data_IF_109557788042
#
_entry.id   IF_109557788042
#
_cell.length_a   1.000
_cell.length_b   1.000
_cell.length_c   1.000
_cell.angle_alpha   90.00
_cell.angle_beta   90.00
_cell.angle_gamma   90.00
#
_symmetry.space_group_name_H-M   'P 1'
#
loop_
_entity.id
_entity.type
_entity.pdbx_description
1 polymer ?
#
# COMPACT_ATOMS: atom_id res chain seq x y z
N UNK A 1 -19.22 -18.59 8.19
CA UNK A 1 -19.23 -17.53 8.15
C UNK A 1 -17.86 -16.95 7.02
N UNK A 2 -18.43 -16.49 6.11
CA UNK A 2 -17.02 -16.68 4.88
C UNK A 2 -16.09 -15.23 4.91
N UNK A 3 -14.48 -16.16 5.49
CA UNK A 3 -13.32 -15.11 5.80
C UNK A 3 -13.04 -14.51 4.24
N UNK A 4 -13.44 -13.29 3.96
CA UNK A 4 -12.90 -12.58 2.82
C UNK A 4 -11.66 -12.70 3.24
N UNK A 5 -10.48 -13.27 2.18
CA UNK A 5 -8.97 -12.48 2.80
C UNK A 5 -8.78 -11.24 1.79
N UNK A 6 -8.25 -10.80 2.67
CA UNK A 6 -7.44 -9.57 2.19
C UNK A 6 -6.17 -9.65 1.97
N UNK A 7 -6.25 -10.12 0.30
CA UNK A 7 -4.79 -10.08 -0.39
C UNK A 7 -4.30 -8.41 -0.11
N UNK A 8 -3.14 -8.77 -0.21
CA UNK A 8 -1.98 -7.49 -0.43
C UNK A 8 -1.22 -7.53 -1.33
N UNK A 9 -1.02 -7.13 -2.56
CA UNK A 9 -0.36 -7.29 -3.58
C UNK A 9 1.48 -7.74 -3.46
N UNK A 10 2.12 -8.45 -4.12
CA UNK A 10 3.55 -8.34 -4.12
C UNK A 10 4.22 -8.16 -5.49
N UNK A 11 4.60 -7.19 -5.57
CA UNK A 11 5.08 -6.52 -6.75
C UNK A 11 5.56 -7.38 -7.51
N UNK A 12 5.49 -7.41 -9.08
CA UNK A 12 6.01 -7.77 -10.13
C UNK A 12 5.78 -7.24 -11.78
N UNK A 13 6.89 -6.98 -11.95
CA UNK A 13 7.32 -5.49 -12.91
C UNK A 13 6.63 -5.42 -14.31
N UNK A 14 6.30 -4.27 -14.50
CA UNK A 14 6.22 -3.99 -16.77
C UNK A 14 6.26 -2.60 -16.48
N UNK A 15 7.12 -2.09 -16.95
CA UNK A 15 6.99 -0.62 -17.38
C UNK A 15 6.95 -0.03 -18.75
N UNK A 16 6.05 1.04 -18.82
CA UNK A 16 5.74 1.74 -20.44
C UNK A 16 5.99 3.15 -19.75
N UNK A 17 6.86 3.77 -20.37
CA UNK A 17 7.76 5.40 -20.24
C UNK A 17 6.90 5.82 -21.72
N UNK A 18 5.59 6.86 -21.68
CA UNK A 18 5.59 7.62 -22.82
C UNK A 18 6.07 9.09 -22.47
N UNK A 19 6.90 9.57 -22.68
CA UNK A 19 7.49 11.23 -22.63
C UNK A 19 6.88 11.80 -23.51
N UNK A 20 6.40 13.17 -22.75
CA UNK A 20 5.66 14.42 -23.00
C UNK A 20 6.42 15.28 -22.59
N UNK A 21 7.31 16.43 -23.07
CA UNK A 21 7.41 17.68 -22.59
C UNK A 21 6.40 18.76 -23.05
N UNK A 22 5.90 19.55 -21.81
CA UNK A 22 5.10 20.93 -22.24
C UNK A 22 5.46 21.66 -20.48
N UNK A 23 5.54 22.66 -19.95
CA UNK A 23 5.40 23.30 -18.65
C UNK A 23 3.89 22.60 -17.66
N UNK A 24 4.03 22.49 -16.12
CA UNK A 24 3.02 22.08 -15.88
C UNK A 24 2.21 22.27 -16.01
N UNK A 25 1.04 22.33 -16.70
CA UNK A 25 -0.14 22.31 -17.07
C UNK A 25 -0.41 21.19 -15.07
N UNK A 26 -1.05 21.47 -14.46
CA UNK A 26 -1.59 20.66 -13.04
C UNK A 26 -1.87 19.23 -13.61
N UNK A 27 -1.11 18.18 -13.67
CA UNK A 27 -1.22 17.34 -13.69
C UNK A 27 -2.63 16.60 -13.37
N UNK A 28 -4.21 15.81 -13.83
CA UNK A 28 -4.49 15.79 -13.38
C UNK A 28 -4.61 13.93 -13.30
N UNK A 29 -4.88 13.65 -11.99
CA UNK A 29 -4.51 12.86 -11.66
C UNK A 29 -6.09 11.31 -11.42
N UNK A 30 -6.96 12.15 -11.52
CA UNK A 30 -8.51 12.01 -11.24
C UNK A 30 -8.53 10.41 -11.71
N UNK A 31 -7.99 10.29 -12.99
CA UNK A 31 -8.15 8.46 -13.78
C UNK A 31 -7.39 7.52 -12.90
N UNK A 32 -6.30 7.99 -12.05
CA UNK A 32 -5.35 7.57 -11.69
C UNK A 32 -5.53 6.31 -10.17
N UNK A 33 -7.25 7.13 -9.67
CA UNK A 33 -7.93 6.40 -7.98
C UNK A 33 -9.19 6.18 -8.94
N UNK A 34 -9.39 5.01 -7.82
CA UNK A 34 -11.15 4.84 -7.45
C UNK A 34 -11.84 5.63 -6.97
N UNK A 35 -10.84 6.83 -5.62
CA UNK A 35 -11.71 8.06 -5.08
C UNK A 35 -10.32 8.80 -4.74
N UNK A 36 -10.91 10.22 -4.62
CA UNK A 36 -10.00 11.42 -3.84
C UNK A 36 -9.94 12.69 -5.42
N UNK A 37 -9.20 13.30 -4.79
CA UNK A 37 -8.69 14.61 -5.22
C UNK A 37 -7.49 15.03 -5.06
N UNK A 38 -7.18 15.32 -6.32
CA UNK A 38 -6.07 15.76 -6.78
C UNK A 38 -5.67 17.31 -6.43
N UNK A 39 -4.99 18.24 -6.30
CA UNK A 39 -4.68 19.80 -6.06
C UNK A 39 -2.93 20.19 -6.03
N UNK A 40 -3.00 20.10 -7.39
CA UNK A 40 -0.95 20.27 -6.92
C UNK A 40 -0.57 19.01 -6.58
N UNK A 41 0.26 18.91 -5.44
CA UNK A 41 0.48 17.76 -4.81
C UNK A 41 0.23 17.12 -3.52
N UNK A 42 -1.00 17.44 -3.88
CA UNK A 42 -1.80 17.07 -2.83
C UNK A 42 -3.10 16.17 -3.11
N UNK A 43 -3.40 15.23 -2.30
CA UNK A 43 -3.92 14.27 -2.44
C UNK A 43 -5.01 14.30 -1.35
N UNK A 44 -6.25 14.10 -1.77
CA UNK A 44 -7.43 14.20 -0.35
C UNK A 44 -8.37 12.97 -0.45
N UNK A 45 -8.74 11.92 -0.02
CA UNK A 45 -9.57 11.25 0.36
C UNK A 45 -10.71 11.69 1.72
N UNK A 46 -12.03 11.84 0.65
CA UNK A 46 -13.20 12.20 1.63
C UNK A 46 -13.47 11.26 2.10
N UNK A 47 -13.63 10.10 1.82
CA UNK A 47 -13.78 8.99 2.17
C UNK A 47 -13.21 8.13 3.52
N UNK A 48 -12.48 9.21 3.57
CA UNK A 48 -11.43 8.42 5.00
C UNK A 48 -11.11 9.84 5.92
N UNK A 49 -11.64 11.15 5.17
CA UNK A 49 -11.23 12.34 6.09
C UNK A 49 -9.64 12.61 5.47
N UNK A 50 -8.74 11.61 5.12
CA UNK A 50 -7.43 11.88 4.81
C UNK A 50 -7.25 12.96 3.35
N UNK A 51 -5.86 13.45 4.15
CA UNK A 51 -5.20 14.38 3.19
C UNK A 51 -3.52 14.10 3.15
N UNK A 52 -2.82 14.08 2.14
CA UNK A 52 -1.54 13.76 1.94
C UNK A 52 -0.72 14.61 0.91
N UNK A 53 0.52 14.98 1.16
CA UNK A 53 1.58 15.72 0.16
C UNK A 53 2.28 14.33 -0.61
N UNK A 54 2.35 14.15 -1.93
CA UNK A 54 3.44 13.32 -2.50
C UNK A 54 4.73 14.58 -3.28
N UNK A 55 5.60 13.77 -3.61
CA UNK A 55 6.87 14.61 -4.29
C UNK A 55 6.63 14.96 -5.61
N UNK A 56 6.45 15.98 -6.01
CA UNK A 56 6.81 16.48 -7.48
C UNK A 56 7.35 15.77 -8.40
N UNK A 57 8.70 14.97 -8.17
CA UNK A 57 9.12 13.92 -8.87
C UNK A 57 9.48 12.89 -8.65
N UNK A 58 7.85 12.13 -8.34
CA UNK A 58 7.56 10.48 -8.68
C UNK A 58 6.61 10.69 -9.18
N UNK A 59 6.26 9.54 -9.75
CA UNK A 59 5.77 9.29 -10.52
C UNK A 59 3.64 8.13 -10.01
N UNK A 60 2.90 8.77 -10.32
CA UNK A 60 2.07 8.88 -9.73
C UNK A 60 1.33 7.49 -10.15
N UNK A 61 1.22 6.27 -9.22
CA UNK A 61 1.22 5.06 -10.15
C UNK A 61 -0.06 4.70 -10.62
N UNK A 62 -0.12 4.21 -11.99
CA UNK A 62 -1.91 4.35 -12.17
C UNK A 62 -2.89 3.05 -11.74
N UNK A 63 -4.05 3.21 -11.73
CA UNK A 63 -4.92 2.45 -11.32
C UNK A 63 -4.79 1.30 -12.03
N UNK A 64 -4.75 1.14 -13.12
CA UNK A 64 -4.90 -0.13 -13.79
C UNK A 64 -3.66 -0.76 -13.50
N UNK A 65 -2.20 -0.21 -13.40
CA UNK A 65 -1.26 -0.85 -13.04
C UNK A 65 -0.99 -1.94 -11.51
N UNK A 66 -2.39 -0.98 -10.47
CA UNK A 66 -2.29 -1.37 -9.63
C UNK A 66 -3.38 -3.14 -9.51
N UNK A 67 -4.53 -2.29 -10.26
CA UNK A 67 -5.35 -3.86 -10.34
C UNK A 67 -4.53 -5.22 -11.12
N UNK A 68 -4.05 -5.08 -12.23
CA UNK A 68 -3.49 -6.09 -12.61
C UNK A 68 -2.06 -6.53 -11.98
N UNK A 69 -1.67 -5.47 -10.28
CA UNK A 69 -0.47 -6.42 -9.50
C UNK A 69 -1.63 -7.10 -9.18
N UNK A 70 -2.80 -6.33 -8.47
CA UNK A 70 -3.59 -6.97 -7.84
C UNK A 70 -3.97 -8.90 -8.18
N UNK A 71 -4.44 -8.72 -9.38
CA UNK A 71 -4.44 -10.29 -10.52
C UNK A 71 -3.13 -10.79 -10.30
N UNK A 72 -2.11 -10.39 -10.90
CA UNK A 72 -0.75 -10.95 -10.57
C UNK A 72 -0.74 -12.23 -9.18
N UNK A 73 -0.64 -11.04 -7.88
CA UNK A 73 -0.40 -11.20 -6.96
C UNK A 73 -1.35 -12.60 -6.52
N UNK A 74 -3.38 -12.58 -7.04
CA UNK A 74 -4.12 -13.82 -6.61
C UNK A 74 -3.12 -14.95 -7.48
N UNK A 75 -3.08 -14.71 -8.72
CA UNK A 75 -2.61 -15.61 -9.75
C UNK A 75 -1.12 -16.54 -8.71
N UNK A 76 -0.22 -15.67 -8.15
CA UNK A 76 0.78 -16.22 -7.49
C UNK A 76 0.57 -17.27 -6.34
N UNK A 77 -0.50 -17.14 -5.77
CA UNK A 77 -0.86 -17.60 -4.70
C UNK A 77 -2.23 -18.79 -4.78
N UNK A 78 -2.39 -18.88 -6.17
CA UNK A 78 -3.30 -19.54 -6.03
C UNK A 78 -4.48 -19.44 -5.88
N UNK A 79 -5.14 -18.22 -5.62
CA UNK A 79 -5.69 -17.66 -4.77
C UNK A 79 -7.20 -17.35 -5.64
N UNK A 80 -8.26 -18.37 -5.82
CA UNK A 80 -9.39 -18.61 -7.02
C UNK A 80 -10.64 -17.67 -5.89
N UNK A 81 -10.84 -17.28 -4.81
CA UNK A 81 -11.61 -16.96 -3.81
C UNK A 81 -11.61 -15.84 -3.17
N UNK A 82 -10.70 -15.44 -3.46
CA UNK A 82 -10.42 -13.39 -3.02
C UNK A 82 -11.55 -12.87 -3.72
N UNK A 83 -12.63 -11.98 -3.71
CA UNK A 83 -12.90 -10.88 -4.27
C UNK A 83 -12.34 -9.14 -3.95
N UNK A 84 -11.82 -8.85 -4.70
CA UNK A 84 -11.13 -8.04 -4.76
C UNK A 84 -11.28 -6.34 -5.26
N UNK A 85 -13.16 -6.76 -5.32
CA UNK A 85 -14.21 -5.70 -6.39
C UNK A 85 -14.61 -4.49 -5.40
N UNK A 86 -14.20 -5.04 -3.67
CA UNK A 86 -14.59 -3.93 -2.48
C UNK A 86 -13.52 -2.98 -2.36
N UNK A 87 -12.05 -3.10 -3.13
CA UNK A 87 -11.14 -2.74 -2.91
C UNK A 87 -11.00 -1.11 -3.52
N UNK A 88 -11.25 -0.10 -2.80
CA UNK A 88 -10.75 1.07 -3.63
C UNK A 88 -9.34 1.46 -3.27
N UNK A 89 -8.96 2.10 -4.43
CA UNK A 89 -7.79 2.59 -4.38
C UNK A 89 -7.27 3.76 -4.45
N UNK A 90 -6.26 4.57 -3.83
CA UNK A 90 -6.40 5.41 -3.40
C UNK A 90 -5.50 6.44 -3.82
N UNK A 91 -4.53 7.21 -3.08
CA UNK A 91 -2.81 7.46 -3.67
C UNK A 91 -2.02 6.39 -3.74
N UNK A 92 -1.48 6.50 -4.71
CA UNK A 92 -0.18 5.53 -5.15
C UNK A 92 1.11 6.35 -6.09
N UNK A 93 2.23 5.90 -5.31
CA UNK A 93 3.28 6.61 -6.19
C UNK A 93 4.57 6.12 -5.99
N UNK A 94 5.41 6.20 -7.47
CA UNK A 94 6.51 5.58 -6.83
C UNK A 94 8.34 6.63 -7.06
N UNK A 95 9.00 6.60 -7.08
CA UNK A 95 9.95 6.49 -8.10
C UNK A 95 10.51 5.74 -8.90
N UNK A 96 10.72 4.22 -8.20
CA UNK A 96 11.02 3.22 -9.17
C UNK A 96 10.06 2.02 -8.10
N UNK A 97 10.48 1.04 -9.49
CA UNK A 97 9.79 -0.40 -8.52
C UNK A 97 9.92 -0.56 -7.56
N UNK A 98 11.36 -0.44 -6.49
CA UNK A 98 11.42 -1.26 -5.59
C UNK A 98 10.58 -0.01 -4.60
N UNK A 99 10.84 1.55 -4.66
CA UNK A 99 10.82 2.20 -4.21
C UNK A 99 9.63 3.01 -4.45
N UNK A 100 7.98 2.26 -3.69
CA UNK A 100 6.60 2.71 -3.72
C UNK A 100 5.94 3.31 -2.44
N UNK A 101 4.96 3.95 -2.91
CA UNK A 101 3.98 3.99 -1.95
C UNK A 101 2.69 3.57 -2.71
N UNK A 102 1.86 3.04 -1.43
CA UNK A 102 0.15 1.86 -1.99
C UNK A 102 -0.43 2.39 -0.88
N UNK A 103 -1.47 2.77 -1.27
CA UNK A 103 -2.89 2.88 -0.22
C UNK A 103 -4.36 2.62 -0.95
N UNK A 104 -5.24 1.97 0.15
CA UNK A 104 -6.16 1.23 -0.31
C UNK A 104 -7.50 1.34 0.84
N UNK A 105 -8.37 1.26 0.18
CA UNK A 105 -9.35 1.11 1.48
C UNK A 105 -10.75 0.23 1.16
N UNK A 106 -11.52 -0.40 2.63
CA UNK A 106 -12.20 -1.26 1.99
C UNK A 106 -13.18 -0.85 2.95
N UNK A 107 -14.82 -1.31 2.41
CA UNK A 107 -15.73 -0.72 3.80
C UNK A 107 -15.62 -2.13 4.64
N UNK A 108 -15.48 -1.49 6.22
CA UNK A 108 -15.40 -2.49 6.92
C UNK A 108 -16.90 -2.85 8.38
N UNK A 109 -17.48 -4.08 8.46
CA UNK A 109 -18.61 -3.83 9.23
C UNK A 109 -18.47 -4.81 10.38
N UNK A 110 -16.91 -5.70 10.80
CA UNK A 110 -16.82 -5.95 12.20
C UNK A 110 -16.86 -5.40 12.80
N UNK A 111 -16.87 -5.48 14.09
CA UNK A 111 -15.79 -5.06 15.76
C UNK A 111 -14.23 -5.16 15.52
N UNK A 112 -13.76 -4.60 16.37
CA UNK A 112 -12.93 -4.53 17.01
C UNK A 112 -11.32 -6.03 17.53
N UNK A 113 -12.24 -7.23 17.55
CA UNK A 113 -12.31 -8.20 17.38
C UNK A 113 -11.81 -9.21 16.41
N UNK A 114 -12.66 -8.96 15.39
CA UNK A 114 -12.51 -8.99 13.77
C UNK A 114 -11.43 -8.02 13.15
N UNK A 115 -11.35 -7.21 13.32
CA UNK A 115 -10.37 -6.50 13.04
C UNK A 115 -8.89 -7.12 13.35
N UNK A 116 -8.94 -7.04 14.72
CA UNK A 116 -7.78 -7.86 15.23
C UNK A 116 -7.38 -8.97 14.64
N UNK A 117 -8.55 -9.89 14.45
CA UNK A 117 -8.21 -11.30 14.19
C UNK A 117 -7.54 -10.73 12.10
N UNK A 118 -8.17 -10.37 11.75
CA UNK A 118 -8.10 -9.91 10.40
C UNK A 118 -6.20 -9.19 9.68
N UNK A 119 -5.62 -8.79 10.97
CA UNK A 119 -4.98 -7.86 11.10
C UNK A 119 -3.67 -9.20 11.27
N UNK A 120 -4.07 -10.12 12.10
CA UNK A 120 -3.06 -11.35 12.63
C UNK A 120 -3.18 -12.37 11.82
N UNK A 121 -4.21 -12.38 11.01
CA UNK A 121 -4.11 -13.62 9.62
C UNK A 121 -3.66 -12.98 8.56
N UNK A 122 -3.47 -11.68 7.77
CA UNK A 122 -2.97 -10.93 7.09
C UNK A 122 -1.19 -10.69 7.41
N UNK A 123 -0.64 -10.72 8.71
CA UNK A 123 0.30 -10.57 8.66
C UNK A 123 1.04 -12.25 8.75
N UNK A 124 0.16 -13.25 9.09
CA UNK A 124 0.77 -14.56 8.91
C UNK A 124 0.49 -15.14 7.54
N UNK A 125 -0.15 -14.86 7.10
CA UNK A 125 -0.46 -15.43 5.30
C UNK A 125 0.62 -14.14 4.52
N UNK A 126 0.82 -13.11 4.88
CA UNK A 126 2.51 -12.51 4.47
C UNK A 126 3.59 -13.17 4.30
N UNK A 127 3.54 -13.75 5.98
CA UNK A 127 5.02 -14.31 6.32
C UNK A 127 4.98 -15.73 5.40
N UNK A 128 4.08 -16.63 5.51
CA UNK A 128 3.78 -17.90 5.30
C UNK A 128 4.15 -18.11 3.62
N UNK A 129 3.41 -16.68 2.84
CA UNK A 129 3.61 -16.81 1.48
C UNK A 129 5.17 -16.61 1.52
N UNK A 130 6.39 -15.85 1.77
CA UNK A 130 7.41 -15.57 1.66
C UNK A 130 8.11 -16.65 1.88
N UNK A 131 8.05 -17.40 3.32
CA UNK A 131 8.24 -18.73 3.81
C UNK A 131 7.83 -20.13 2.42
N UNK A 132 6.97 -20.33 1.95
CA UNK A 132 6.60 -21.35 0.45
C UNK A 132 7.76 -20.75 -0.43
N UNK A 133 8.07 -19.50 -0.43
CA UNK A 133 8.98 -19.28 -1.89
C UNK A 133 9.78 -19.25 -1.43
N UNK A 134 10.89 -19.93 -0.06
CA UNK A 134 12.05 -20.37 0.12
C UNK A 134 12.54 -19.04 0.59
N UNK A 135 12.14 -17.51 0.80
CA UNK A 135 12.54 -16.25 0.86
C UNK A 135 12.82 -15.99 1.95
N UNK A 136 14.37 -15.84 2.68
CA UNK A 136 14.69 -15.15 3.68
C UNK A 136 13.90 -14.28 4.14
N UNK A 137 13.44 -13.91 5.11
CA UNK A 137 12.61 -12.74 5.47
C UNK A 137 12.70 -12.47 7.28
N UNK A 138 12.57 -11.79 7.76
CA UNK A 138 12.92 -10.83 8.86
C UNK A 138 11.32 -10.36 8.69
N UNK A 139 10.37 -10.14 10.64
CA UNK A 139 9.44 -9.81 10.37
C UNK A 139 9.16 -9.18 11.71
N UNK A 140 8.66 -7.39 11.69
CA UNK A 140 8.33 -7.06 12.92
C UNK A 140 7.22 -6.15 12.82
N UNK A 141 6.72 -6.55 14.34
CA UNK A 141 5.14 -5.57 14.38
C UNK A 141 5.14 -4.46 14.93
N UNK A 142 4.30 -3.72 14.82
CA UNK A 142 4.49 -2.26 15.95
C UNK A 142 3.16 -1.62 15.37
N UNK A 143 3.18 -0.19 15.92
CA UNK A 143 2.31 1.16 16.25
C UNK A 143 2.69 1.50 15.45
N UNK A 144 2.30 2.76 14.69
CA UNK A 144 2.44 4.19 14.37
C UNK A 144 0.99 5.27 13.90
N UNK A 145 1.73 6.05 15.12
CA UNK A 145 0.31 7.09 15.46
C UNK A 145 0.40 8.13 14.19
N UNK A 146 -0.89 8.48 13.60
CA UNK A 146 -0.43 9.13 12.94
C UNK A 146 -1.64 10.49 12.45
N UNK A 147 -1.78 11.90 12.93
CA UNK A 147 -3.03 12.55 13.38
C UNK A 147 -4.13 11.89 14.23
N UNK A 148 -3.82 11.26 15.10
CA UNK A 148 -4.57 10.35 15.98
C UNK A 148 -5.24 9.30 15.46
N UNK A 149 -4.98 8.75 14.56
CA UNK A 149 -5.17 7.04 13.69
C UNK A 149 -3.70 6.64 13.91
N UNK A 150 -4.23 5.50 14.85
CA UNK A 150 -3.27 4.29 15.41
C UNK A 150 -3.57 3.38 13.95
N UNK A 151 -2.02 3.03 13.57
CA UNK A 151 -1.98 1.90 12.32
C UNK A 151 -1.16 1.06 13.14
N UNK A 152 -1.63 -0.61 13.10
CA UNK A 152 -1.15 -1.42 13.08
C UNK A 152 0.03 -1.57 11.94
N UNK A 153 1.35 -2.03 12.47
CA UNK A 153 2.15 -2.24 11.17
C UNK A 153 2.72 -3.00 11.07
N UNK A 154 3.30 -3.60 10.07
CA UNK A 154 4.18 -5.04 10.02
C UNK A 154 4.72 -4.96 9.00
N UNK A 155 6.32 -4.75 9.02
CA UNK A 155 8.00 -4.74 8.44
C UNK A 155 8.39 -6.21 7.75
N UNK A 156 8.52 -6.15 6.87
CA UNK A 156 8.92 -7.56 6.06
C UNK A 156 10.07 -7.19 5.53
N UNK A 157 11.36 -8.02 5.50
CA UNK A 157 12.49 -7.51 5.41
C UNK A 157 12.90 -8.95 4.74
N UNK A 158 13.37 -8.45 3.42
CA UNK A 158 13.58 -9.31 2.57
C UNK A 158 15.23 -9.68 2.51
N UNK A 159 15.74 -10.46 2.80
CA UNK A 159 17.03 -11.28 2.75
C UNK A 159 17.66 -11.96 1.43
N UNK A 160 18.58 -11.91 0.82
CA UNK A 160 19.71 -12.95 0.20
C UNK A 160 20.19 -14.01 0.96
N UNK A 161 20.91 -14.88 0.55
CA UNK A 161 21.40 -15.82 0.74
C UNK A 161 22.35 -16.06 1.93
N UNK A 162 23.03 -14.40 1.30
CA UNK A 162 24.21 -13.65 2.40
C UNK A 162 23.35 -13.33 3.67
N UNK A 163 22.10 -12.94 3.99
CA UNK A 163 22.05 -12.31 5.06
C UNK A 163 21.56 -11.03 5.32
N UNK A 164 21.86 -10.08 3.84
CA UNK A 164 21.97 -9.31 3.46
C UNK A 164 20.34 -8.66 3.18
N UNK A 165 19.72 -7.59 3.42
CA UNK A 165 18.51 -7.08 2.96
C UNK A 165 18.59 -6.44 1.70
N UNK A 166 17.49 -6.76 0.84
CA UNK A 166 17.53 -6.44 -0.58
C UNK A 166 16.32 -5.56 -0.64
N UNK A 167 15.32 -5.98 0.17
CA UNK A 167 14.06 -5.08 -0.17
C UNK A 167 13.49 -5.22 1.23
N UNK A 168 12.75 -4.06 1.74
CA UNK A 168 11.57 -4.23 2.61
C UNK A 168 10.15 -3.64 2.67
N UNK A 169 9.48 -4.11 3.01
CA UNK A 169 7.62 -3.65 2.69
C UNK A 169 7.08 -3.37 4.16
N UNK A 170 6.47 -2.51 4.60
CA UNK A 170 6.15 -2.04 5.74
C UNK A 170 4.77 -1.72 5.38
N UNK A 171 3.69 -2.50 5.80
CA UNK A 171 2.46 -2.50 5.93
C UNK A 171 1.55 -1.84 6.82
N UNK A 172 0.71 -1.13 6.94
CA UNK A 172 -0.20 -0.42 8.01
C UNK A 172 -1.35 -0.59 7.76
N UNK A 173 -2.32 -0.75 8.12
CA UNK A 173 -3.62 -1.14 8.49
C UNK A 173 -4.16 -0.36 10.02
N UNK A 174 -5.28 0.20 9.35
CA UNK A 174 -5.95 0.80 10.39
C UNK A 174 -7.56 0.92 10.48
N UNK A 175 -8.82 1.19 11.26
CA UNK A 175 -9.71 1.30 10.98
C UNK A 175 -10.23 2.96 10.99
N UNK A 176 -10.62 3.48 9.95
CA UNK A 176 -10.60 4.60 9.89
C UNK A 176 -12.00 4.89 8.97
N UNK A 177 -12.99 5.80 9.78
CA UNK A 177 -14.37 5.87 9.58
C UNK A 177 -15.18 5.11 8.96
N UNK A 178 -14.89 4.07 10.14
CA UNK A 178 -15.95 2.44 9.54
C UNK A 178 -14.90 1.93 8.20
N UNK A 179 -13.82 2.65 8.07
CA UNK A 179 -13.19 1.57 6.62
C UNK A 179 -12.03 1.07 7.00
N UNK A 180 -11.75 0.26 6.52
CA UNK A 180 -10.22 -1.08 6.72
C UNK A 180 -9.54 0.16 5.73
N UNK A 181 -8.53 0.58 5.80
CA UNK A 181 -7.35 1.22 5.32
C UNK A 181 -6.04 0.39 5.62
N UNK A 182 -5.56 0.18 3.99
CA UNK A 182 -4.33 -0.23 3.95
C UNK A 182 -3.35 0.76 3.58
N UNK A 183 -2.10 0.68 3.45
CA UNK A 183 -0.86 1.25 3.36
C UNK A 183 0.22 0.47 3.78
N UNK A 184 0.95 0.71 2.34
CA UNK A 184 2.36 -0.08 2.02
C UNK A 184 3.15 0.87 1.42
N UNK A 185 4.13 0.51 2.11
CA UNK A 185 5.48 0.97 1.47
C UNK A 185 6.48 0.29 1.47
N UNK A 186 7.03 0.45 -0.22
CA UNK A 186 8.06 -0.36 -0.36
C UNK A 186 9.72 -0.04 -0.41
N UNK A 187 10.80 -0.18 -0.17
CA UNK A 187 11.52 0.28 -0.01
C UNK A 187 12.98 -0.44 -0.35
N UNK A 188 13.78 0.25 -0.94
CA UNK A 188 15.20 -0.61 -1.16
C UNK A 188 16.38 -0.21 -0.16
N UNK A 189 16.39 1.37 0.24
CA UNK A 189 17.11 2.25 0.64
C UNK A 189 15.99 3.40 1.50
N UNK A 190 17.29 3.31 2.87
CA UNK A 190 16.47 4.31 3.98
C UNK A 190 16.54 5.43 3.80
N UNK A 191 17.11 6.66 2.48
CA UNK A 191 16.42 7.63 1.99
C UNK A 191 15.49 7.79 1.67
N UNK A 192 14.98 6.94 0.88
CA UNK A 192 13.35 7.22 -0.26
C UNK A 192 12.42 6.04 0.81
N UNK A 193 12.77 5.52 1.44
CA UNK A 193 11.74 5.06 3.13
C UNK A 193 11.51 6.56 4.06
N UNK A 194 12.53 7.02 4.47
CA UNK A 194 12.43 8.69 4.83
C UNK A 194 11.49 8.96 4.51
N UNK A 195 11.54 9.50 2.94
CA UNK A 195 11.07 10.76 2.20
C UNK A 195 9.41 10.15 2.51
N UNK A 196 9.10 8.67 2.03
CA UNK A 196 7.53 8.20 1.85
C UNK A 196 7.30 8.58 3.31
N UNK A 197 7.64 7.78 4.56
CA UNK A 197 6.98 7.68 5.67
C UNK A 197 7.11 9.37 6.58
N UNK A 198 7.70 10.03 5.93
CA UNK A 198 7.71 11.31 6.40
C UNK A 198 6.54 12.01 5.74
N UNK A 199 6.79 12.02 4.76
CA UNK A 199 4.91 12.57 4.28
C UNK A 199 4.02 11.75 4.15
N UNK A 200 4.02 10.59 4.71
CA UNK A 200 2.39 10.09 5.27
C UNK A 200 2.30 10.49 6.82
N UNK A 201 3.53 10.27 7.84
CA UNK A 201 3.52 11.04 9.09
C UNK A 201 2.99 12.54 9.05
N UNK A 202 3.22 13.18 8.11
CA UNK A 202 2.35 14.95 7.68
C UNK A 202 1.06 14.63 7.34
N UNK A 203 0.60 13.71 7.01
CA UNK A 203 -1.04 13.87 6.68
C UNK A 203 -1.61 13.68 7.69
N UNK A 204 -2.92 14.28 7.19
CA UNK A 204 -4.09 14.60 8.20
C UNK A 204 -5.34 13.66 8.27
N UNK A 205 -6.33 13.03 9.29
CA UNK A 205 -7.52 12.55 9.15
C UNK A 205 -8.44 13.62 10.11
N UNK A 206 -9.29 14.11 9.38
CA UNK A 206 -10.29 14.66 9.86
C UNK A 206 -11.66 14.60 9.56
#
# INVERSE_FOLDING_TARGET
MNLKHVIIPAVSIALFIFGACGGPAKKDYSKEVDEGTFDGNKYTSQALGWTMEFPDNWIITSKSSLESLDERSKASVDDTTSDMSGIKRTLAFQKNFENNFQSSWEDFSGDEASYKRIVANNHQMIYNNYLERRMYTDTVAGKLTISGVTFDTFEVSINDREAKVFATQLLMNALVKGKFMTVTISYNNEADKKKMLDLFKKSTFK
#
